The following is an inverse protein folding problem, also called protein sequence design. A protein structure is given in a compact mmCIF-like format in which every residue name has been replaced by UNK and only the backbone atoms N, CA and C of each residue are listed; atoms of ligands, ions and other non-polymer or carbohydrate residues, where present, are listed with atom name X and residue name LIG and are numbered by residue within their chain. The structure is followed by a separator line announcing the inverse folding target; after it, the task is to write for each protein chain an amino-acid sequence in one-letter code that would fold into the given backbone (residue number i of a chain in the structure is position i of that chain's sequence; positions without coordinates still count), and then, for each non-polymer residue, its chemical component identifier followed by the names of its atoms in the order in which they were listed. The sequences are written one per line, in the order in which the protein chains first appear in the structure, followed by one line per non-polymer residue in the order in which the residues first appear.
data_IF_872191478749
#
_entry.id   IF_872191478749
#
_cell.length_a   1.000
_cell.length_b   1.000
_cell.length_c   1.000
_cell.angle_alpha   90.00
_cell.angle_beta   90.00
_cell.angle_gamma   90.00
#
_symmetry.space_group_name_H-M   'P 1'
#
loop_
_entity.id
_entity.type
_entity.pdbx_description
1 polymer ?
#
# COMPACT_ATOMS: atom_id res chain seq x y z
N UNK A 1 -45.49 31.28 25.03
CA UNK A 1 -44.56 31.03 24.58
C UNK A 1 -43.00 30.13 24.86
N UNK A 2 -43.67 28.87 24.22
CA UNK A 2 -42.77 27.70 24.70
C UNK A 2 -41.74 27.60 23.93
N UNK A 3 -40.23 27.97 23.48
CA UNK A 3 -39.28 28.16 22.96
C UNK A 3 -38.72 26.56 22.93
N UNK A 4 -38.82 25.47 22.59
CA UNK A 4 -38.04 24.51 22.76
C UNK A 4 -36.70 24.16 21.97
N UNK A 5 -35.90 23.67 23.22
CA UNK A 5 -34.36 23.87 23.10
C UNK A 5 -34.39 22.18 21.84
N UNK A 6 -33.57 22.21 20.72
CA UNK A 6 -33.22 21.22 19.55
C UNK A 6 -32.36 20.34 20.48
N UNK A 7 -32.90 18.80 20.66
CA UNK A 7 -32.37 17.86 20.98
C UNK A 7 -30.92 17.31 19.78
N UNK A 8 -30.04 17.63 19.92
CA UNK A 8 -28.95 17.50 19.03
C UNK A 8 -28.10 16.44 19.61
N UNK A 9 -28.68 15.14 19.38
CA UNK A 9 -27.99 13.66 19.06
C UNK A 9 -26.70 14.06 18.00
N UNK A 10 -25.84 13.98 18.87
CA UNK A 10 -24.62 13.89 18.28
C UNK A 10 -23.81 12.73 19.21
N UNK A 11 -23.38 11.60 18.06
CA UNK A 11 -22.90 10.32 18.22
C UNK A 11 -21.84 10.07 19.23
N UNK A 12 -22.34 8.86 19.79
CA UNK A 12 -21.27 8.48 20.58
C UNK A 12 -19.74 8.54 20.05
N UNK A 13 -19.03 9.24 20.96
CA UNK A 13 -17.68 8.96 21.62
C UNK A 13 -17.23 7.87 21.77
N UNK A 14 -17.25 6.96 21.65
CA UNK A 14 -16.76 5.21 22.29
C UNK A 14 -15.76 4.48 21.79
N UNK A 15 -14.94 5.64 21.25
CA UNK A 15 -13.89 4.71 20.69
C UNK A 15 -12.41 5.21 20.71
N UNK A 16 -11.93 5.46 21.66
CA UNK A 16 -11.33 6.36 22.13
C UNK A 16 -9.90 6.44 23.01
N UNK A 17 -10.16 5.00 23.54
CA UNK A 17 -9.33 4.53 24.75
C UNK A 17 -8.63 3.25 24.96
N UNK A 18 -8.55 2.66 23.07
CA UNK A 18 -7.89 1.26 22.53
C UNK A 18 -6.77 2.13 21.42
N UNK A 19 -7.11 2.78 21.09
CA UNK A 19 -7.15 3.27 19.67
C UNK A 19 -5.13 4.18 20.32
N UNK A 20 -5.11 4.77 21.33
CA UNK A 20 -4.21 5.67 22.05
C UNK A 20 -3.30 4.67 22.21
N UNK A 21 -3.28 4.01 22.96
CA UNK A 21 -2.30 2.45 23.21
C UNK A 21 -1.54 1.99 21.57
N UNK A 22 -2.23 1.85 20.74
CA UNK A 22 -2.12 1.17 19.55
C UNK A 22 -1.48 2.12 18.60
N UNK A 23 -1.18 3.40 18.66
CA UNK A 23 -0.74 4.63 17.81
C UNK A 23 0.60 4.66 18.92
N UNK A 24 0.14 5.02 20.28
CA UNK A 24 2.05 5.11 21.24
C UNK A 24 2.73 4.33 20.88
N UNK A 25 2.23 2.92 20.51
CA UNK A 25 3.01 1.39 20.23
C UNK A 25 3.68 1.42 18.56
N UNK A 26 3.17 2.30 18.11
CA UNK A 26 3.39 2.37 16.20
C UNK A 26 4.27 3.68 16.60
N UNK A 27 4.79 5.09 16.99
CA UNK A 27 5.42 6.41 17.30
C UNK A 27 6.46 5.39 18.16
N UNK A 28 6.18 4.23 18.95
CA UNK A 28 7.89 3.94 19.31
C UNK A 28 8.85 3.03 18.16
N UNK A 29 7.86 2.29 17.66
CA UNK A 29 8.34 1.67 16.61
C UNK A 29 9.05 2.19 15.36
N UNK A 30 8.12 3.43 15.26
CA UNK A 30 8.61 4.51 13.90
C UNK A 30 10.05 4.98 14.55
N UNK A 31 9.67 5.43 15.59
CA UNK A 31 11.09 6.41 16.10
C UNK A 31 12.18 5.27 16.22
N UNK A 32 12.20 4.41 16.38
CA UNK A 32 13.03 2.98 16.31
C UNK A 32 13.67 2.85 15.03
N UNK A 33 12.57 2.47 14.12
CA UNK A 33 13.00 2.29 12.61
C UNK A 33 14.05 3.83 12.01
N UNK A 34 13.56 5.08 12.40
CA UNK A 34 14.28 6.09 12.07
C UNK A 34 15.72 6.18 11.99
N UNK A 35 15.63 5.53 13.41
CA UNK A 35 17.37 5.03 13.93
C UNK A 35 18.53 4.09 12.35
N UNK A 36 17.34 3.21 11.98
CA UNK A 36 18.26 2.54 10.99
C UNK A 36 18.43 3.41 9.60
N UNK A 37 19.94 3.41 9.50
CA UNK A 37 19.90 3.99 8.14
C UNK A 37 19.62 3.53 7.02
N UNK A 38 19.39 2.03 7.11
CA UNK A 38 18.72 1.22 6.15
C UNK A 38 17.50 1.18 6.22
N UNK A 39 16.32 1.39 6.83
CA UNK A 39 15.03 1.68 6.76
C UNK A 39 14.43 2.79 6.08
N UNK A 40 15.09 4.33 6.85
CA UNK A 40 14.98 5.42 6.99
C UNK A 40 15.19 5.91 5.46
N UNK A 41 15.90 4.98 4.43
CA UNK A 41 16.22 5.67 2.93
C UNK A 41 15.32 5.48 2.28
N UNK A 42 14.11 4.93 2.42
CA UNK A 42 12.75 4.47 1.61
C UNK A 42 12.16 5.12 1.55
N UNK A 43 11.73 5.77 0.47
CA UNK A 43 10.40 6.53 0.28
C UNK A 43 9.52 6.40 -1.31
N UNK A 44 8.49 6.69 -1.11
CA UNK A 44 7.69 6.76 -2.44
C UNK A 44 8.46 6.74 -3.33
N UNK A 45 8.15 6.64 -4.94
CA UNK A 45 9.01 7.35 -5.81
C UNK A 45 7.50 7.56 -6.80
N UNK A 46 8.12 8.71 -7.46
CA UNK A 46 6.67 9.81 -8.30
C UNK A 46 6.19 8.58 -8.86
N UNK A 47 6.07 7.50 -9.39
CA UNK A 47 5.47 6.49 -9.78
C UNK A 47 4.60 5.66 -8.66
N UNK A 48 4.69 5.53 -7.72
CA UNK A 48 4.39 4.88 -6.38
C UNK A 48 3.24 5.94 -6.37
N UNK A 49 3.97 6.69 -5.78
CA UNK A 49 2.91 7.70 -5.24
C UNK A 49 1.47 8.48 -6.28
N UNK A 50 1.94 8.50 -7.43
CA UNK A 50 1.11 8.66 -8.98
C UNK A 50 -0.22 7.08 -8.61
N UNK A 51 0.29 6.06 -8.38
CA UNK A 51 -0.26 4.86 -8.43
C UNK A 51 -1.19 4.82 -7.20
N UNK A 52 -0.49 5.49 -5.87
CA UNK A 52 -1.19 5.67 -4.86
C UNK A 52 -2.15 6.56 -4.41
N UNK A 53 -1.87 7.59 -5.36
CA UNK A 53 -3.58 9.02 -5.30
C UNK A 53 -4.31 8.31 -6.31
N UNK A 54 -4.00 7.46 -7.26
CA UNK A 54 -4.82 7.14 -8.43
C UNK A 54 -5.59 6.25 -8.11
N UNK A 55 -5.34 4.86 -7.17
CA UNK A 55 -6.08 3.55 -6.57
C UNK A 55 -6.48 3.80 -5.37
N UNK A 56 -6.08 5.21 -5.00
CA UNK A 56 -6.94 5.71 -3.09
C UNK A 56 -6.08 4.65 -2.07
N UNK A 57 -6.32 4.53 -0.98
CA UNK A 57 -5.54 3.93 0.05
C UNK A 57 -6.40 2.47 0.18
N UNK A 58 -7.75 2.74 0.26
CA UNK A 58 -8.64 1.52 0.40
C UNK A 58 -7.88 0.25 -0.15
N UNK A 59 -7.97 0.48 -1.53
CA UNK A 59 -7.38 0.03 -2.83
C UNK A 59 -5.91 -0.74 -2.86
N UNK A 60 -5.14 -0.15 -2.11
CA UNK A 60 -3.84 -0.47 -2.07
C UNK A 60 -3.92 -1.00 -0.71
N UNK A 61 -4.46 -1.04 0.68
CA UNK A 61 -4.46 -2.14 1.85
C UNK A 61 -5.18 -3.69 1.08
N UNK A 62 -6.21 -3.34 0.25
CA UNK A 62 -6.60 -4.48 -0.34
C UNK A 62 -5.70 -5.33 -0.90
N UNK A 63 -4.73 -4.85 -1.64
CA UNK A 63 -3.35 -5.14 -2.42
C UNK A 63 -2.37 -6.01 -1.39
N UNK A 64 -2.43 -5.04 -0.36
CA UNK A 64 -1.43 -5.32 0.75
C UNK A 64 -2.01 -6.53 1.77
N UNK A 65 -3.05 -6.59 1.73
CA UNK A 65 -4.14 -7.94 2.66
C UNK A 65 -3.10 -9.09 1.91
N UNK A 66 -3.41 -9.08 0.92
CA UNK A 66 -3.15 -10.33 -0.24
C UNK A 66 -1.97 -10.96 -0.48
N UNK A 67 -0.63 -9.12 -0.29
CA UNK A 67 0.64 -9.53 -0.26
C UNK A 67 1.08 -10.32 0.87
N UNK A 68 0.52 -9.85 2.17
CA UNK A 68 0.83 -10.16 3.82
C UNK A 68 -0.26 -12.29 3.35
N UNK A 69 -1.34 -12.47 2.59
CA UNK A 69 -1.82 -13.19 3.01
C UNK A 69 -1.03 -14.78 2.26
N UNK A 70 -0.64 -13.94 1.11
CA UNK A 70 0.17 -14.98 0.35
C UNK A 70 1.77 -15.04 0.56
N UNK A 71 2.34 -14.10 0.70
CA UNK A 71 3.67 -14.53 1.27
C UNK A 71 4.40 -14.20 2.20
N UNK A 72 3.81 -13.84 3.43
CA UNK A 72 4.04 -13.60 4.80
C UNK A 72 3.64 -14.58 5.67
N UNK A 73 2.23 -14.61 5.37
CA UNK A 73 1.08 -15.71 6.23
C UNK A 73 1.71 -16.94 6.41
N UNK A 74 2.22 -17.82 5.69
CA UNK A 74 2.64 -19.08 5.79
C UNK A 74 3.87 -19.42 6.37
N UNK A 75 3.60 -20.33 7.31
CA UNK A 75 4.76 -20.74 8.18
C UNK A 75 6.45 -21.20 7.66
N UNK A 76 6.08 -21.98 6.65
CA UNK A 76 7.41 -22.19 5.68
C UNK A 76 7.12 -21.59 4.37
N UNK A 77 8.17 -20.64 4.00
CA UNK A 77 8.58 -19.47 3.10
C UNK A 77 9.53 -19.99 2.40
N UNK A 78 9.73 -20.77 0.77
CA UNK A 78 10.79 -21.29 0.20
C UNK A 78 12.04 -20.28 -0.10
N UNK A 79 11.65 -18.75 -0.26
CA UNK A 79 12.00 -17.86 -0.80
C UNK A 79 12.35 -16.66 0.19
N UNK A 80 12.49 -17.14 1.62
CA UNK A 80 11.84 -16.17 2.79
C UNK A 80 13.36 -15.35 2.72
N UNK A 81 12.94 -13.97 2.98
CA UNK A 81 13.76 -12.89 2.36
C UNK A 81 14.03 -12.00 1.09
N UNK A 82 13.46 -12.53 0.22
CA UNK A 82 13.52 -12.51 -1.23
C UNK A 82 12.21 -12.58 -1.98
N UNK A 83 10.76 -12.69 -0.94
CA UNK A 83 9.90 -12.85 -1.64
C UNK A 83 8.97 -11.59 -1.85
N UNK A 84 9.74 -10.45 -1.36
CA UNK A 84 8.87 -9.59 -1.63
C UNK A 84 9.82 -8.38 -2.59
N UNK A 85 9.37 -7.68 -3.48
CA UNK A 85 10.19 -7.09 -4.67
C UNK A 85 10.59 -5.44 -3.72
N UNK A 86 11.96 -4.75 -3.91
CA UNK A 86 11.80 -3.91 -3.55
C UNK A 86 10.96 -2.38 -4.25
N UNK A 87 10.53 -2.57 -5.30
CA UNK A 87 10.01 -2.03 -6.46
C UNK A 87 8.21 -2.24 -6.46
N UNK A 88 7.71 -0.97 -6.99
CA UNK A 88 6.63 -1.46 -8.23
C UNK A 88 5.23 -1.55 -7.73
N UNK A 89 5.27 -1.53 -6.56
CA UNK A 89 4.02 -1.29 -5.69
C UNK A 89 4.43 -0.36 -4.69
N UNK A 90 3.39 0.95 -3.91
CA UNK A 90 3.51 1.48 -2.45
C UNK A 90 3.81 0.52 -1.24
N UNK A 91 3.14 -0.47 -1.42
CA UNK A 91 3.49 -1.77 -0.28
C UNK A 91 4.41 -1.91 -0.11
N UNK A 92 4.69 -2.58 -1.34
CA UNK A 92 6.42 -3.34 -0.97
C UNK A 92 7.27 -2.77 -0.70
N UNK A 93 7.50 -1.22 -1.29
CA UNK A 93 8.49 -0.17 -0.60
C UNK A 93 7.87 0.02 1.43
N UNK A 94 6.85 0.01 1.31
CA UNK A 94 6.20 0.26 3.00
C UNK A 94 6.99 -0.68 3.47
N UNK A 95 6.54 -2.22 2.99
CA UNK A 95 7.41 -3.16 3.77
C UNK A 95 8.78 -3.45 4.35
N UNK A 96 9.62 -3.07 2.81
CA UNK A 96 10.44 -2.60 3.28
C UNK A 96 11.39 -1.60 3.83
N UNK A 97 10.93 -0.54 4.21
CA UNK A 97 11.00 0.48 5.15
C UNK A 97 10.28 0.22 6.54
N UNK A 98 9.25 -0.58 6.58
CA UNK A 98 8.94 -0.96 7.96
C UNK A 98 9.14 -2.26 8.50
N UNK A 99 10.08 -3.10 8.14
CA UNK A 99 10.35 -4.17 8.09
C UNK A 99 9.83 -5.52 8.66
N UNK A 100 8.97 -5.39 7.74
CA UNK A 100 7.58 -6.59 7.55
C UNK A 100 7.64 -6.84 6.03
N UNK A 101 9.00 -6.97 5.73
CA UNK A 101 8.92 -7.81 4.13
C UNK A 101 9.53 -9.01 3.92
N UNK A 102 10.18 -9.86 5.30
CA UNK A 102 10.29 -11.04 5.79
C UNK A 102 10.09 -11.63 6.72
N UNK A 103 10.01 -13.02 7.25
CA UNK A 103 9.91 -13.30 8.45
C UNK A 103 10.93 -12.90 9.43
N UNK A 104 12.41 -12.72 8.84
CA UNK A 104 13.18 -12.37 9.67
C UNK A 104 13.21 -11.12 10.04
N UNK A 105 12.52 -10.19 9.36
CA UNK A 105 12.18 -8.59 9.29
C UNK A 105 11.69 -8.59 10.49
N UNK A 106 10.21 -9.38 10.22
CA UNK A 106 8.99 -9.01 10.97
C UNK A 106 9.52 -10.04 12.59
N UNK A 107 9.99 -10.71 12.94
CA UNK A 107 10.77 -11.06 14.30
C UNK A 107 11.51 -10.02 14.65
N UNK A 108 12.60 -9.62 14.28
CA UNK A 108 13.41 -8.61 14.61
C UNK A 108 12.83 -7.29 14.71
N UNK A 109 11.85 -6.51 14.16
CA UNK A 109 11.10 -5.92 14.41
C UNK A 109 9.89 -5.10 15.36
N UNK A 110 9.21 -6.22 15.01
CA UNK A 110 7.76 -6.33 15.87
C UNK A 110 7.72 -7.62 16.68
N UNK A 111 8.87 -8.05 16.44
CA UNK A 111 8.43 -9.46 17.95
C UNK A 111 7.68 -10.77 17.53
N UNK A 112 7.56 -10.74 16.25
CA UNK A 112 6.19 -11.75 15.89
C UNK A 112 7.19 -13.11 15.39
N UNK A 113 7.26 -14.26 15.67
CA UNK A 113 8.09 -15.41 16.09
C UNK A 113 8.29 -15.90 14.45
N UNK A 114 9.32 -16.23 14.24
CA UNK A 114 9.49 -16.95 12.74
C UNK A 114 9.11 -18.39 12.92
N UNK A 115 8.95 -18.85 11.65
CA UNK A 115 8.50 -20.41 11.40
C UNK A 115 7.03 -20.85 12.19
N UNK A 116 6.04 -19.81 12.69
CA UNK A 116 4.73 -20.29 12.49
C UNK A 116 3.93 -19.12 11.61
N UNK A 117 2.62 -19.69 11.17
CA UNK A 117 1.87 -18.99 10.53
C UNK A 117 1.75 -18.03 11.40
N UNK A 118 1.08 -16.81 10.27
CA UNK A 118 0.90 -15.53 10.86
C UNK A 118 -0.57 -15.59 11.50
N UNK A 119 -0.92 -15.45 12.58
CA UNK A 119 -2.36 -15.21 13.12
C UNK A 119 -3.16 -13.92 12.09
N UNK A 120 -4.72 -14.16 12.01
CA UNK A 120 -5.22 -13.03 11.39
C UNK A 120 -4.94 -11.51 12.25
N UNK A 121 -4.71 -11.73 13.62
CA UNK A 121 -4.38 -10.15 14.01
C UNK A 121 -2.46 -9.99 14.14
N UNK A 122 -2.52 -10.67 13.59
CA UNK A 122 -0.51 -10.51 13.20
C UNK A 122 -0.62 -9.78 11.87
N UNK A 123 -1.51 -10.25 10.81
CA UNK A 123 -1.52 -9.82 9.92
C UNK A 123 -2.29 -8.65 9.58
N UNK A 124 -3.00 -8.51 10.32
CA UNK A 124 -3.82 -6.59 10.49
C UNK A 124 -2.83 -5.85 11.12
N UNK A 125 -2.18 -5.78 12.01
CA UNK A 125 -1.21 -5.56 12.66
C UNK A 125 -0.24 -5.33 11.57
N UNK A 126 0.19 -6.43 10.87
CA UNK A 126 1.30 -5.76 9.68
C UNK A 126 0.65 -4.44 8.43
N UNK A 127 -0.72 -5.16 8.24
CA UNK A 127 -1.23 -3.95 7.72
C UNK A 127 -1.80 -2.47 7.97
N UNK A 128 -1.65 -2.58 9.36
CA UNK A 128 -1.93 -0.83 10.06
C UNK A 128 -0.40 -0.35 9.90
N UNK A 129 0.76 -1.19 10.26
CA UNK A 129 1.48 -0.71 10.17
C UNK A 129 2.16 0.28 8.85
N UNK A 130 1.87 -0.77 7.66
CA UNK A 130 1.93 -0.28 6.00
C UNK A 130 1.24 0.92 5.99
N UNK A 131 -0.12 0.98 6.10
CA UNK A 131 -0.82 1.98 6.19
C UNK A 131 -0.26 3.19 6.82
N UNK A 132 -0.28 3.20 8.39
CA UNK A 132 0.76 4.21 8.91
C UNK A 132 1.74 4.90 8.41
N UNK A 133 2.62 4.09 7.59
CA UNK A 133 4.02 4.67 6.85
C UNK A 133 3.14 4.81 6.27
N UNK A 134 2.50 4.29 4.73
CA UNK A 134 1.99 4.79 3.77
C UNK A 134 1.65 6.21 3.61
N UNK A 135 0.60 6.87 4.82
CA UNK A 135 -0.01 8.22 5.24
C UNK A 135 1.20 9.33 5.62
N UNK A 136 2.25 8.37 6.25
CA UNK A 136 3.22 9.63 6.67
C UNK A 136 4.29 9.76 5.13
N UNK A 137 3.97 8.93 4.10
CA UNK A 137 4.72 9.28 2.32
C UNK A 137 3.53 9.94 1.99
N UNK A 138 2.63 10.64 1.98
CA UNK A 138 1.88 11.37 1.67
C UNK A 138 2.45 13.12 1.26
N UNK A 139 3.11 13.32 2.47
CA UNK A 139 3.44 14.78 3.06
C UNK A 139 4.88 14.84 2.67
N UNK A 140 5.38 13.60 2.23
CA UNK A 140 6.91 13.58 1.76
C UNK A 140 7.29 13.80 0.44
N UNK A 141 8.31 14.88 -0.15
CA UNK A 141 8.56 15.03 -2.03
C UNK A 141 8.87 13.71 -2.38
N UNK A 142 8.55 12.94 -3.09
CA UNK A 142 8.94 11.53 -4.08
C UNK A 142 10.68 11.92 -4.09
N UNK A 143 11.17 10.20 -3.91
CA UNK A 143 12.61 10.08 -3.93
C UNK A 143 12.64 10.65 -5.90
N UNK A 144 13.68 11.08 -5.47
CA UNK A 144 14.01 11.58 -7.23
C UNK A 144 14.55 10.22 -7.75
N UNK A 145 14.25 9.84 -9.01
CA UNK A 145 14.46 8.56 -9.48
C UNK A 145 15.53 9.23 -10.74
N UNK A 146 16.80 8.64 -10.76
CA UNK A 146 17.77 9.01 -12.21
C UNK A 146 16.36 8.69 -13.37
N UNK A 147 16.15 9.86 -13.86
CA UNK A 147 15.18 9.63 -14.75
C UNK A 147 14.95 8.17 -15.93
N UNK A 148 14.64 7.16 -15.24
CA UNK A 148 14.04 6.27 -16.50
C UNK A 148 13.22 6.95 -17.26
N UNK A 149 13.09 7.11 -18.75
CA UNK A 149 12.52 7.42 -19.93
C UNK A 149 11.03 7.15 -19.78
N UNK A 150 9.95 8.19 -19.61
CA UNK A 150 8.84 7.60 -19.76
C UNK A 150 8.73 7.50 -20.86
N UNK A 151 8.38 6.59 -21.31
CA UNK A 151 8.38 5.97 -22.72
C UNK A 151 6.93 6.52 -22.57
N UNK A 152 6.63 7.85 -22.77
CA UNK A 152 4.83 8.10 -23.38
C UNK A 152 4.43 7.77 -24.82
N UNK A 153 3.47 7.02 -24.85
CA UNK A 153 2.98 5.94 -26.16
C UNK A 153 3.23 6.95 -27.16
N UNK A 154 4.24 6.69 -28.32
CA UNK A 154 4.66 7.02 -28.85
C UNK A 154 3.21 7.10 -30.00
N UNK A 155 2.87 8.91 -30.28
CA UNK A 155 1.15 8.80 -30.86
C UNK A 155 1.56 8.33 -32.52
N UNK A 156 0.98 7.07 -32.67
CA UNK A 156 0.43 5.89 -34.20
C UNK A 156 0.31 7.31 -34.65
N UNK A 157 1.21 7.70 -35.85
CA UNK A 157 1.34 8.21 -36.95
C UNK A 157 -0.33 7.84 -37.70
N UNK A 158 -1.64 8.03 -37.79
CA UNK A 158 -2.42 7.85 -38.86
C UNK A 158 -1.54 8.07 -39.93
N UNK A 159 -1.23 6.94 -41.27
CA UNK A 159 -1.26 6.77 -42.17
C UNK A 159 -2.53 6.94 -42.98
N UNK A 160 -3.29 7.22 -43.64
CA UNK A 160 -3.90 7.16 -44.67
C UNK A 160 -3.64 6.02 -45.35
N UNK A 161 -4.84 4.92 -45.90
CA UNK A 161 -5.06 4.38 -47.47
C UNK A 161 -5.98 3.88 -47.56
N UNK A 162 -6.94 4.50 -47.96
CA UNK A 162 -7.93 4.22 -48.97
C UNK A 162 -7.21 3.14 -50.04
N UNK A 163 -8.34 1.96 -50.28
CA UNK A 163 -9.22 0.96 -51.03
C UNK A 163 -10.26 0.50 -50.99
N UNK A 164 -11.12 1.17 -51.75
CA UNK A 164 -12.45 0.13 -51.77
C UNK A 164 -12.17 -1.35 -51.92
N UNK A 165 -14.26 -2.21 -51.72
CA UNK A 165 -13.92 -3.28 -52.28
C UNK A 165 -15.21 -3.88 -50.95
N UNK A 166 -16.85 -3.63 -51.70
CA UNK A 166 -18.14 -3.94 -51.36
C UNK A 166 -17.43 -5.76 -51.36
N UNK A 167 -18.12 -6.46 -50.90
CA UNK A 167 -18.42 -7.95 -50.63
C UNK A 167 -19.97 -8.26 -49.84
N UNK A 168 -20.86 -8.48 -50.00
CA UNK A 168 -21.88 -9.05 -49.60
C UNK A 168 -23.17 -8.48 -48.58
N UNK A 169 -24.40 -8.77 -48.96
CA UNK A 169 -25.21 -7.92 -49.30
C UNK A 169 -26.30 -7.91 -48.36
N UNK A 170 -27.42 -6.86 -48.65
CA UNK A 170 -28.41 -6.50 -47.97
C UNK A 170 -29.69 -8.05 -47.97
N UNK A 171 -30.07 -9.17 -47.27
CA UNK A 171 -31.76 -9.54 -47.16
C UNK A 171 -32.23 -9.41 -46.45
N UNK A 172 -33.74 -7.91 -47.05
CA UNK A 172 -34.83 -7.66 -45.89
C UNK A 172 -35.53 -9.26 -46.21
N UNK A 173 -36.27 -9.43 -44.79
CA UNK A 173 -37.42 -9.29 -44.30
C UNK A 173 -37.58 -8.92 -43.07
#
# INVERSE_FOLDING_TARGET
MSFGLPAFLFLGIKECRCYYSEMANLDVLFERLSRSSFRRRFRLGVQEQQYLANKGMETILEHGKDFIAQRLAPAEIPNDGKQTPCKGHPVFLAQHATGTCCRGCIEKWHRIEAGKSLSQEEQAYILDVIAHWLDLQKEVPPKKTKAATLNLPKKRKSKAEDVQGSLFPEIEK
#
